data_IF_139897236463
#
_entry.id   IF_139897236463
#
_cell.length_a   1.000
_cell.length_b   1.000
_cell.length_c   1.000
_cell.angle_alpha   90.00
_cell.angle_beta   90.00
_cell.angle_gamma   90.00
#
_symmetry.space_group_name_H-M   'P 1'
#
loop_
_entity.id
_entity.type
_entity.pdbx_description
1 polymer ?
#
# COMPACT_ATOMS: atom_id res chain seq x y z
N UNK A 1 13.79 28.15 9.68
CA UNK A 1 14.85 28.42 8.09
C UNK A 1 16.06 27.26 8.53
N UNK A 2 17.15 27.39 9.79
CA UNK A 2 18.06 26.28 9.78
C UNK A 2 18.05 24.67 10.02
N UNK A 3 16.18 24.27 10.19
CA UNK A 3 15.89 23.11 10.19
C UNK A 3 15.85 22.43 8.67
N UNK A 4 15.20 23.56 7.70
CA UNK A 4 15.13 22.95 6.19
C UNK A 4 16.44 22.59 5.43
N UNK A 5 17.38 23.60 6.04
CA UNK A 5 18.65 23.42 5.39
C UNK A 5 18.94 22.25 5.75
N UNK A 6 19.37 22.06 7.05
CA UNK A 6 19.97 20.73 7.46
C UNK A 6 19.63 19.50 7.06
N UNK A 7 18.21 19.57 6.78
CA UNK A 7 17.61 18.33 6.47
C UNK A 7 17.89 17.95 5.02
N UNK A 8 17.71 19.53 3.84
CA UNK A 8 18.19 19.56 2.86
C UNK A 8 19.75 18.89 2.01
N UNK A 9 20.18 19.26 3.31
CA UNK A 9 22.35 19.16 3.23
C UNK A 9 22.17 17.33 3.57
N UNK A 10 21.35 16.82 4.54
CA UNK A 10 21.13 15.58 4.73
C UNK A 10 20.74 14.27 3.52
N UNK A 11 19.85 15.31 2.91
CA UNK A 11 19.47 14.43 1.70
C UNK A 11 19.88 14.04 0.81
N UNK A 12 21.14 15.65 0.10
CA UNK A 12 21.84 15.67 -0.92
C UNK A 12 23.01 14.90 -0.60
N UNK A 13 23.57 14.64 0.60
CA UNK A 13 24.84 13.78 1.43
C UNK A 13 24.53 12.24 0.95
N UNK A 14 22.89 12.09 1.37
CA UNK A 14 22.94 10.36 1.09
C UNK A 14 22.79 10.43 -0.07
N UNK A 15 22.13 11.23 -1.14
CA UNK A 15 22.11 11.03 -2.72
C UNK A 15 23.50 11.00 -2.81
N UNK A 16 24.32 11.77 -2.61
CA UNK A 16 25.79 11.62 -3.23
C UNK A 16 26.54 10.80 -3.12
N UNK A 17 26.42 9.63 -1.76
CA UNK A 17 26.83 9.04 -1.50
C UNK A 17 26.71 7.45 -2.61
N UNK A 18 25.47 7.10 -1.93
CA UNK A 18 24.67 6.28 -3.26
C UNK A 18 25.47 6.29 -4.25
N UNK A 19 25.37 7.08 -5.03
CA UNK A 19 25.62 7.29 -6.57
C UNK A 19 26.77 7.74 -7.14
N UNK A 20 27.89 7.98 -6.08
CA UNK A 20 29.55 7.80 -6.21
C UNK A 20 30.59 6.83 -6.34
N UNK A 21 29.94 5.32 -5.38
CA UNK A 21 30.69 4.36 -5.41
C UNK A 21 29.53 3.26 -6.44
N UNK A 22 30.37 3.20 -7.40
CA UNK A 22 29.46 2.11 -8.91
C UNK A 22 29.12 0.89 -8.16
N UNK A 23 30.23 0.24 -7.10
CA UNK A 23 30.34 -1.28 -6.68
C UNK A 23 28.80 -1.17 -5.86
N UNK A 24 28.14 -0.40 -5.20
CA UNK A 24 26.64 0.04 -4.57
C UNK A 24 25.67 -0.62 -5.51
N UNK A 25 25.45 -0.57 -6.57
CA UNK A 25 24.64 -0.94 -7.31
C UNK A 25 24.09 -2.10 -7.15
N UNK A 26 24.85 -3.58 -7.43
CA UNK A 26 24.22 -4.53 -6.99
C UNK A 26 23.71 -4.70 -5.44
N UNK A 27 24.41 -3.92 -4.47
CA UNK A 27 23.70 -3.76 -3.02
C UNK A 27 22.67 -3.28 -2.56
N UNK A 28 22.25 -2.12 -3.67
CA UNK A 28 21.21 -1.40 -3.51
C UNK A 28 19.80 -2.09 -4.22
N UNK A 29 19.91 -3.07 -5.30
CA UNK A 29 19.47 -3.87 -6.43
C UNK A 29 19.34 -5.48 -5.20
N UNK A 30 19.88 -5.17 -4.25
CA UNK A 30 19.76 -6.00 -3.23
C UNK A 30 18.65 -5.78 -1.72
N UNK A 31 18.69 -4.21 -1.78
CA UNK A 31 17.56 -4.07 -0.71
C UNK A 31 16.18 -4.81 -1.05
N UNK A 32 15.66 -4.93 0.34
CA UNK A 32 14.38 -4.34 0.41
C UNK A 32 13.26 -3.33 -0.35
N UNK A 33 12.36 -3.44 -0.66
CA UNK A 33 11.72 -2.35 -0.92
C UNK A 33 11.32 -1.72 -0.63
N UNK A 34 11.09 -2.23 0.65
CA UNK A 34 10.58 -1.14 1.92
C UNK A 34 11.47 -0.10 2.50
N UNK A 35 12.49 -0.54 2.17
CA UNK A 35 14.12 0.12 2.34
C UNK A 35 14.16 1.06 1.23
N UNK A 36 14.36 0.93 0.33
CA UNK A 36 14.05 1.33 -0.95
C UNK A 36 12.99 2.59 -0.85
N UNK A 37 11.88 2.13 -0.56
CA UNK A 37 11.00 3.50 -0.62
C UNK A 37 11.49 4.61 1.24
N UNK A 38 12.03 4.28 1.90
CA UNK A 38 12.09 5.04 2.86
C UNK A 38 13.68 5.85 2.55
N UNK A 39 14.35 4.99 1.70
CA UNK A 39 15.84 5.98 1.03
C UNK A 39 14.79 7.03 0.15
N UNK A 40 14.03 6.90 -0.59
CA UNK A 40 13.16 7.81 -1.98
C UNK A 40 12.37 8.86 -0.63
N UNK A 41 11.69 8.58 0.43
CA UNK A 41 11.15 9.57 1.76
C UNK A 41 12.01 10.14 2.14
N UNK A 42 13.11 9.90 2.72
CA UNK A 42 14.45 10.64 3.17
C UNK A 42 15.02 11.69 2.06
N UNK A 43 15.46 10.88 0.89
CA UNK A 43 15.81 12.06 -0.19
C UNK A 43 14.82 12.96 -0.53
N UNK A 44 13.54 12.65 -0.88
CA UNK A 44 11.97 13.47 -1.59
C UNK A 44 12.42 12.69 -2.80
N UNK A 45 10.78 12.26 -3.11
CA UNK A 45 10.70 11.87 -4.57
C UNK A 45 10.78 12.55 -5.77
N UNK A 46 10.89 13.66 -5.81
CA UNK A 46 11.90 14.98 -6.33
C UNK A 46 13.24 15.12 -6.88
N UNK A 47 13.59 14.40 -6.02
CA UNK A 47 15.08 14.46 -6.14
C UNK A 47 15.31 13.28 -6.28
N UNK A 48 14.95 12.38 -6.16
CA UNK A 48 15.14 11.17 -5.95
C UNK A 48 15.46 10.40 -7.54
N UNK A 49 15.78 10.82 -8.65
CA UNK A 49 15.70 10.71 -10.22
C UNK A 49 16.94 9.76 -10.39
N UNK A 50 17.72 10.27 -9.94
CA UNK A 50 19.38 9.57 -9.98
C UNK A 50 19.64 8.29 -9.46
N UNK A 51 18.92 8.07 -8.12
CA UNK A 51 18.28 7.05 -7.46
C UNK A 51 17.80 5.81 -7.95
N UNK A 52 16.39 6.20 -8.54
CA UNK A 52 15.38 5.27 -9.13
C UNK A 52 16.15 4.85 -10.41
N UNK A 53 17.31 5.59 -10.76
CA UNK A 53 18.45 4.47 -11.69
C UNK A 53 19.03 3.39 -11.41
N UNK A 54 19.25 3.40 -10.52
CA UNK A 54 19.86 2.24 -9.74
C UNK A 54 18.95 1.22 -9.19
N UNK A 55 17.70 1.38 -9.25
CA UNK A 55 17.12 0.04 -8.15
C UNK A 55 16.41 -0.57 -9.59
N UNK A 56 16.25 -1.83 -9.19
CA UNK A 56 15.99 -2.72 -10.39
C UNK A 56 13.68 -2.45 -10.53
N UNK A 57 13.29 -2.52 -11.33
CA UNK A 57 12.24 -2.39 -11.95
C UNK A 57 11.00 -3.31 -10.76
N UNK A 58 11.68 -4.39 -10.03
CA UNK A 58 10.35 -4.92 -9.41
C UNK A 58 10.53 -4.12 -7.62
N UNK A 59 11.29 -3.45 -7.62
CA UNK A 59 11.93 -2.40 -6.48
C UNK A 59 10.89 -0.88 -6.32
N UNK A 60 11.33 -0.57 -7.87
CA UNK A 60 10.98 0.64 -7.96
C UNK A 60 9.46 0.26 -8.18
N UNK A 61 8.57 -0.58 -8.29
CA UNK A 61 6.99 -0.95 -8.50
C UNK A 61 6.62 -1.53 -7.18
N UNK A 62 7.40 -2.01 -6.37
CA UNK A 62 7.14 -2.10 -4.86
C UNK A 62 7.17 -0.79 -4.01
N UNK A 63 7.70 -0.44 -4.23
CA UNK A 63 8.08 1.18 -3.82
C UNK A 63 6.95 2.17 -3.90
N UNK A 64 6.73 2.33 -4.99
CA UNK A 64 6.07 2.72 -5.37
C UNK A 64 4.17 2.36 -5.28
N UNK A 65 4.32 1.19 -5.38
CA UNK A 65 2.70 0.29 -4.81
C UNK A 65 2.89 0.63 -3.33
N UNK A 66 3.98 0.57 -2.50
CA UNK A 66 3.68 1.35 -1.21
C UNK A 66 3.29 2.62 -1.21
N UNK A 67 3.59 3.41 -2.00
CA UNK A 67 3.32 5.23 -1.62
C UNK A 67 2.45 5.37 -2.29
N UNK A 68 1.68 5.08 -3.48
CA UNK A 68 0.65 5.87 -4.12
C UNK A 68 -0.75 5.27 -3.63
N UNK A 69 -0.58 4.16 -2.00
CA UNK A 69 -1.80 3.97 -1.39
C UNK A 69 -1.89 4.34 -0.10
N UNK A 70 -2.73 5.68 0.18
CA UNK A 70 -3.13 6.14 1.42
C UNK A 70 -4.02 6.01 1.94
N UNK A 71 -3.88 5.73 3.51
CA UNK A 71 -5.16 5.91 3.88
C UNK A 71 -5.94 7.46 4.20
N UNK A 72 -7.30 7.54 3.94
CA UNK A 72 -7.46 9.03 4.39
C UNK A 72 -7.95 9.42 5.54
N UNK A 73 -7.89 8.22 6.04
CA UNK A 73 -7.68 8.29 7.99
C UNK A 73 -7.35 7.51 8.72
N UNK A 74 -6.50 8.01 9.70
CA UNK A 74 -6.17 6.49 10.41
C UNK A 74 -8.14 5.43 10.66
N UNK A 75 -7.17 4.39 10.45
CA UNK A 75 -8.27 3.25 11.14
C UNK A 75 -9.41 2.92 9.03
N UNK A 76 -9.17 3.69 8.29
CA UNK A 76 -9.51 3.70 6.81
C UNK A 76 -8.78 2.75 5.95
N UNK A 77 -9.72 1.63 5.33
CA UNK A 77 -8.50 1.31 4.46
C UNK A 77 -7.52 2.39 3.41
N UNK A 78 -6.92 1.77 2.81
CA UNK A 78 -5.74 2.33 1.95
C UNK A 78 -6.66 2.87 0.39
N UNK A 79 -6.28 3.72 -0.05
CA UNK A 79 -7.12 4.09 -1.23
C UNK A 79 -5.70 4.50 -1.98
N UNK A 80 -6.46 4.28 -3.65
CA UNK A 80 -5.16 4.29 -4.66
C UNK A 80 -5.62 5.85 -4.56
N UNK A 81 -4.22 6.50 -4.89
CA UNK A 81 -3.56 8.19 -4.89
C UNK A 81 -3.71 8.59 -6.24
N UNK A 82 -4.30 8.72 -6.99
CA UNK A 82 -3.56 9.05 -8.58
C UNK A 82 -2.94 10.02 -8.88
N UNK A 83 -3.25 10.93 -7.84
CA UNK A 83 -2.29 12.23 -8.02
C UNK A 83 -0.73 11.64 -7.20
N UNK A 84 -0.79 10.92 -6.65
CA UNK A 84 0.74 10.43 -6.14
C UNK A 84 1.52 9.50 -7.30
N UNK A 85 0.44 9.00 -8.01
CA UNK A 85 1.02 8.00 -8.53
C UNK A 85 1.24 8.59 -10.42
N UNK A 86 1.01 9.87 -10.42
CA UNK A 86 0.80 10.79 -11.71
C UNK A 86 2.69 11.70 -10.90
N UNK A 87 3.03 12.25 -10.08
CA UNK A 87 3.77 12.52 -9.48
C UNK A 87 5.19 11.70 -9.48
N UNK A 88 4.85 9.74 -9.88
CA UNK A 88 5.99 8.86 -9.53
C UNK A 88 6.33 9.26 -11.50
N UNK A 89 5.31 9.06 -11.97
CA UNK A 89 5.01 9.14 -13.40
C UNK A 89 6.00 10.52 -14.42
N UNK A 90 5.69 11.56 -13.77
CA UNK A 90 6.76 13.25 -13.73
C UNK A 90 8.00 12.58 -13.49
N UNK A 91 8.46 12.21 -12.20
CA UNK A 91 10.11 12.07 -12.28
C UNK A 91 10.26 10.66 -13.01
N UNK A 92 9.45 9.78 -13.61
CA UNK A 92 10.20 8.79 -14.22
C UNK A 92 10.22 9.49 -15.66
N UNK A 93 9.40 10.40 -16.22
CA UNK A 93 9.30 11.35 -17.59
C UNK A 93 10.63 11.98 -17.24
N UNK A 94 10.77 12.85 -16.57
CA UNK A 94 11.93 13.48 -15.94
C UNK A 94 13.46 12.89 -16.08
N UNK A 95 13.21 11.42 -15.86
CA UNK A 95 14.56 10.82 -16.09
C UNK A 95 14.82 10.41 -17.34
N UNK A 96 13.68 10.13 -18.45
CA UNK A 96 13.49 10.10 -20.17
C UNK A 96 12.48 9.03 -20.02
N UNK A 97 11.55 9.55 -21.31
CA UNK A 97 10.33 8.72 -21.52
C UNK A 97 10.55 7.64 -22.37
N UNK A 98 11.61 7.10 -22.78
CA UNK A 98 11.61 5.76 -23.04
C UNK A 98 11.87 4.77 -21.84
N UNK A 99 12.70 5.25 -20.53
CA UNK A 99 12.51 4.85 -19.70
C UNK A 99 11.45 5.02 -18.57
N UNK A 100 10.26 5.89 -18.93
CA UNK A 100 9.12 5.87 -18.10
C UNK A 100 8.54 4.54 -18.55
N UNK A 101 8.18 4.75 -19.59
CA UNK A 101 7.16 3.94 -20.80
C UNK A 101 7.53 2.40 -20.31
N UNK A 102 9.05 2.05 -20.12
CA UNK A 102 9.63 0.95 -20.14
C UNK A 102 9.11 -0.05 -18.74
N UNK A 103 9.65 1.31 -17.66
CA UNK A 103 8.69 0.99 -16.40
C UNK A 103 7.09 1.05 -15.81
N UNK A 104 6.49 1.97 -16.86
CA UNK A 104 4.77 1.66 -16.99
C UNK A 104 4.70 0.58 -17.75
N UNK A 105 4.91 0.11 -18.88
CA UNK A 105 4.36 -1.13 -19.77
C UNK A 105 5.06 -2.41 -18.40
N UNK A 106 5.64 -2.31 -17.58
CA UNK A 106 5.65 -3.82 -16.80
C UNK A 106 4.76 -3.66 -15.60
N UNK A 107 4.05 -3.15 -15.42
CA UNK A 107 3.09 -2.58 -14.52
C UNK A 107 1.69 -3.15 -14.41
N UNK A 108 0.90 -3.74 -13.52
CA UNK A 108 -0.67 -3.37 -13.93
C UNK A 108 -1.59 -3.20 -14.85
N UNK A 109 -1.84 -3.21 -15.92
CA UNK A 109 -2.65 -2.45 -16.46
C UNK A 109 -3.60 -2.19 -16.25
N UNK A 110 -4.56 -2.72 -15.16
CA UNK A 110 -5.93 -2.16 -14.58
C UNK A 110 -5.36 -1.08 -13.45
N UNK A 111 -4.38 -1.24 -12.88
CA UNK A 111 -3.82 -0.07 -12.29
C UNK A 111 -3.49 1.44 -12.91
N UNK A 112 -3.29 1.34 -14.11
CA UNK A 112 -3.04 2.45 -15.04
C UNK A 112 -4.37 2.60 -15.92
N UNK A 113 -5.25 2.03 -16.08
CA UNK A 113 -6.48 2.09 -16.33
C UNK A 113 -7.51 2.65 -15.20
N UNK A 114 -7.58 2.54 -14.00
CA UNK A 114 -7.79 3.01 -13.03
C UNK A 114 -7.03 4.22 -12.94
N UNK A 115 -6.41 4.46 -12.87
CA UNK A 115 -5.44 6.09 -12.93
C UNK A 115 -5.81 6.73 -13.66
N UNK A 116 -5.57 6.66 -15.21
CA UNK A 116 -6.37 7.38 -15.78
C UNK A 116 -7.67 7.31 -16.04
N UNK A 117 -8.33 6.70 -16.10
CA UNK A 117 -10.20 6.81 -16.14
C UNK A 117 -10.72 7.72 -14.94
N UNK A 118 -9.63 8.34 -13.86
CA UNK A 118 -9.78 9.32 -13.19
C UNK A 118 -9.32 10.76 -13.66
N UNK A 119 -8.47 10.65 -14.79
CA UNK A 119 -7.93 11.80 -15.01
C UNK A 119 -8.46 12.27 -16.77
N UNK A 120 -8.74 11.55 -17.53
CA UNK A 120 -9.08 11.75 -19.05
C UNK A 120 -9.94 11.00 -19.60
N UNK A 121 -10.86 11.16 -20.32
CA UNK A 121 -11.56 10.86 -21.48
C UNK A 121 -11.08 10.44 -22.43
N UNK A 122 -11.27 9.08 -23.05
CA UNK A 122 -10.77 8.60 -24.19
C UNK A 122 -12.38 8.35 -25.22
N UNK A 123 -12.40 8.47 -26.42
CA UNK A 123 -13.30 8.39 -27.22
C UNK A 123 -12.84 8.56 -28.67
N UNK A 124 -13.39 7.42 -29.33
CA UNK A 124 -13.25 7.39 -30.84
C UNK A 124 -13.65 8.46 -31.73
N UNK A 125 -12.75 8.62 -32.92
CA UNK A 125 -13.10 9.98 -33.87
C UNK A 125 -14.17 10.06 -34.86
N UNK A 126 -14.73 8.29 -34.69
CA UNK A 126 -16.32 8.60 -35.62
C UNK A 126 -17.23 8.45 -34.18
N UNK A 127 -16.98 7.74 -32.92
CA UNK A 127 -17.94 8.04 -31.88
C UNK A 127 -18.32 9.59 -31.19
N UNK A 128 -17.47 9.99 -31.34
CA UNK A 128 -17.59 11.80 -31.35
C UNK A 128 -18.23 12.64 -32.04
N UNK A 129 -17.72 12.08 -33.33
CA UNK A 129 -18.61 12.42 -34.74
C UNK A 129 -20.23 12.22 -34.60
N UNK A 130 -20.63 11.27 -33.88
CA UNK A 130 -21.57 10.73 -33.85
C UNK A 130 -22.34 11.68 -32.85
N UNK A 131 -21.63 11.70 -31.61
CA UNK A 131 -22.01 12.64 -30.29
C UNK A 131 -22.46 14.00 -30.61
N UNK A 132 -21.54 14.41 -31.52
CA UNK A 132 -21.76 15.80 -32.00
C UNK A 132 -22.69 15.97 -32.58
N UNK A 133 -23.11 15.14 -33.72
CA UNK A 133 -24.39 15.24 -34.97
C UNK A 133 -25.77 14.91 -33.82
N UNK A 134 -25.54 13.77 -33.10
CA UNK A 134 -26.95 14.21 -32.14
C UNK A 134 -26.99 15.48 -30.88
N UNK A 135 -26.23 16.11 -30.63
CA UNK A 135 -26.04 16.95 -29.69
C UNK A 135 -26.91 18.07 -30.66
N UNK A 136 -26.57 18.70 -31.80
CA UNK A 136 -27.05 19.22 -32.57
C UNK A 136 -28.84 19.08 -32.96
N UNK A 137 -29.37 17.93 -32.75
CA UNK A 137 -30.85 17.56 -33.22
C UNK A 137 -31.33 17.55 -32.32
N UNK A 138 -31.11 17.72 -30.75
CA UNK A 138 -32.07 17.81 -29.98
C UNK A 138 -31.39 18.39 -28.63
N UNK A 139 -31.90 19.83 -28.64
CA UNK A 139 -31.56 21.14 -27.87
C UNK A 139 -31.98 20.77 -26.16
N UNK A 140 -32.16 18.87 -25.81
CA UNK A 140 -32.08 18.97 -24.44
C UNK A 140 -31.38 17.62 -23.55
N UNK A 141 -30.12 17.79 -24.98
CA UNK A 141 -29.18 16.15 -24.87
C UNK A 141 -28.63 16.71 -23.74
N UNK A 142 -28.25 14.98 -22.96
CA UNK A 142 -27.49 14.96 -21.70
C UNK A 142 -25.91 15.43 -21.99
N UNK A 143 -25.49 16.22 -22.41
CA UNK A 143 -24.04 15.94 -23.37
C UNK A 143 -23.15 17.64 -22.57
N UNK A 144 -23.39 17.98 -21.31
CA UNK A 144 -22.98 18.99 -20.40
C UNK A 144 -21.82 18.43 -20.18
N UNK A 145 -21.22 17.03 -20.43
CA UNK A 145 -19.83 16.91 -19.93
C UNK A 145 -19.13 16.82 -20.88
N UNK A 146 -19.40 16.40 -22.08
CA UNK A 146 -18.78 15.95 -23.41
C UNK A 146 -18.67 17.33 -23.60
N UNK A 147 -19.90 18.87 -23.86
CA UNK A 147 -19.60 19.67 -23.93
C UNK A 147 -18.66 21.15 -23.36
N UNK A 148 -18.07 20.73 -21.66
CA UNK A 148 -17.42 21.11 -21.09
C UNK A 148 -16.29 20.28 -21.16
N UNK A 149 -16.26 19.11 -21.66
CA UNK A 149 -14.91 18.27 -22.27
C UNK A 149 -14.09 18.97 -23.13
N UNK A 150 -14.83 19.27 -24.58
CA UNK A 150 -14.80 19.45 -25.78
C UNK A 150 -14.28 21.27 -25.64
N UNK A 151 -14.84 22.21 -24.23
CA UNK A 151 -14.68 23.46 -24.05
C UNK A 151 -13.48 23.71 -23.36
N UNK A 152 -12.67 22.11 -22.84
CA UNK A 152 -11.33 22.19 -21.88
C UNK A 152 -10.70 22.78 -23.14
N UNK A 153 -9.38 23.31 -22.75
CA UNK A 153 -8.26 23.63 -23.41
C UNK A 153 -7.45 22.26 -23.62
N UNK A 154 -7.43 21.20 -23.04
CA UNK A 154 -6.71 20.05 -22.97
C UNK A 154 -6.94 18.85 -23.39
N UNK A 155 -7.25 19.08 -25.02
CA UNK A 155 -7.69 17.74 -25.54
C UNK A 155 -6.11 17.48 -26.65
N UNK A 156 -6.17 16.17 -27.24
CA UNK A 156 -5.37 16.01 -28.07
C UNK A 156 -5.46 14.40 -28.43
N UNK A 157 -5.68 14.70 -30.69
CA UNK A 157 -5.46 13.85 -30.96
C UNK A 157 -4.91 12.49 -30.85
N UNK A 158 -4.79 11.29 -31.15
CA UNK A 158 -3.97 9.73 -30.69
C UNK A 158 -4.57 8.77 -31.32
N UNK A 159 -4.23 8.78 -32.53
CA UNK A 159 -4.42 7.72 -33.94
C UNK A 159 -5.88 7.75 -33.81
N UNK A 160 -6.77 6.95 -33.74
CA UNK A 160 -8.30 7.02 -33.49
C UNK A 160 -8.94 7.52 -32.77
N UNK A 161 -8.10 8.03 -31.64
CA UNK A 161 -8.68 8.66 -30.21
C UNK A 161 -8.65 9.96 -30.00
N UNK A 162 -9.69 10.49 -29.65
CA UNK A 162 -9.55 12.10 -28.97
C UNK A 162 -9.51 11.73 -27.54
N UNK A 163 -8.55 12.17 -26.87
CA UNK A 163 -8.18 11.94 -25.17
C UNK A 163 -8.15 13.22 -24.58
N UNK A 164 -9.35 13.68 -23.81
CA UNK A 164 -9.28 14.84 -23.29
C UNK A 164 -9.26 14.98 -21.67
N UNK A 165 -8.87 15.87 -21.01
CA UNK A 165 -8.27 16.02 -19.89
C UNK A 165 -9.48 16.30 -18.80
N UNK A 166 -9.96 15.29 -18.10
CA UNK A 166 -10.86 16.11 -17.09
C UNK A 166 -10.67 17.08 -15.95
N UNK A 167 -9.15 17.89 -15.72
CA UNK A 167 -8.67 18.92 -15.32
C UNK A 167 -7.52 18.84 -15.28
N UNK A 168 -7.06 20.43 -15.77
CA UNK A 168 -5.83 20.78 -16.58
C UNK A 168 -4.25 20.02 -15.50
N UNK A 169 -4.61 19.34 -14.45
CA UNK A 169 -3.88 19.15 -13.41
C UNK A 169 -3.13 17.49 -14.47
N UNK A 170 -1.61 17.57 -14.08
CA UNK A 170 -1.20 16.31 -14.70
C UNK A 170 -1.07 16.33 -16.15
N UNK A 171 -1.95 17.24 -17.42
CA UNK A 171 -2.05 16.83 -18.26
C UNK A 171 -1.00 16.76 -19.12
N UNK A 172 -0.01 17.45 -18.56
CA UNK A 172 1.24 17.48 -19.69
C UNK A 172 2.35 16.11 -19.67
N UNK A 173 1.87 15.44 -17.99
CA UNK A 173 2.97 14.28 -17.61
C UNK A 173 2.00 12.99 -18.51
N UNK A 174 0.26 12.85 -18.50
CA UNK A 174 -0.33 12.30 -19.10
C UNK A 174 0.23 11.94 -20.89
N UNK A 175 -0.21 13.09 -21.49
CA UNK A 175 0.25 13.37 -22.60
C UNK A 175 1.34 12.88 -23.28
N UNK A 176 2.42 13.19 -22.31
CA UNK A 176 3.74 13.13 -22.54
C UNK A 176 4.07 11.34 -22.34
N UNK A 177 3.53 10.84 -21.56
CA UNK A 177 2.95 9.64 -21.54
C UNK A 177 2.79 8.87 -22.59
N UNK A 178 1.63 9.12 -23.39
CA UNK A 178 0.58 8.62 -24.18
C UNK A 178 1.09 8.90 -25.41
N UNK A 179 2.02 9.63 -25.62
CA UNK A 179 2.58 9.71 -26.81
C UNK A 179 4.49 8.65 -26.94
N UNK A 180 4.39 9.02 -25.57
CA UNK A 180 6.00 8.01 -25.55
C UNK A 180 5.34 6.83 -25.95
N UNK A 181 3.98 6.21 -25.12
CA UNK A 181 3.92 4.70 -25.58
C UNK A 181 3.35 4.38 -26.59
N UNK A 182 3.03 5.42 -27.65
CA UNK A 182 2.81 5.12 -29.07
C UNK A 182 3.76 5.17 -29.94
N UNK A 183 4.92 5.27 -29.61
CA UNK A 183 6.23 5.25 -30.37
C UNK A 183 6.37 3.76 -29.92
N UNK A 184 6.61 3.40 -28.17
CA UNK A 184 7.33 2.62 -28.41
C UNK A 184 6.66 1.39 -27.79
N UNK A 185 5.45 0.98 -27.38
CA UNK A 185 4.93 0.34 -27.09
C UNK A 185 2.87 0.43 -27.52
N UNK A 186 2.41 0.55 -28.44
CA UNK A 186 1.77 1.09 -29.46
C UNK A 186 0.26 -0.18 -29.05
N UNK A 187 0.67 -1.47 -28.78
CA UNK A 187 0.14 -2.71 -28.26
C UNK A 187 -0.54 -2.74 -27.25
N UNK A 188 0.38 -2.14 -26.07
CA UNK A 188 -0.06 -1.81 -24.89
C UNK A 188 -1.06 -0.22 -24.77
N UNK A 189 -0.48 0.55 -25.37
CA UNK A 189 -1.49 1.70 -25.55
C UNK A 189 -3.25 1.35 -26.04
N UNK A 190 -2.83 0.33 -27.08
CA UNK A 190 -4.30 0.40 -27.77
C UNK A 190 -4.78 -0.29 -26.93
N UNK A 191 -4.96 -1.34 -26.28
CA UNK A 191 -5.70 -2.28 -25.19
C UNK A 191 -6.04 -1.43 -24.09
N UNK A 192 -4.97 -0.18 -23.34
CA UNK A 192 -5.27 0.84 -22.38
C UNK A 192 -6.62 1.81 -23.06
N UNK A 193 -6.52 2.27 -24.24
CA UNK A 193 -7.38 3.50 -24.78
C UNK A 193 -8.96 2.77 -25.10
N UNK A 194 -8.54 1.48 -25.98
CA UNK A 194 -10.07 1.11 -25.80
C UNK A 194 -10.79 0.68 -24.58
N UNK A 195 -10.23 0.14 -23.28
CA UNK A 195 -10.83 -0.17 -22.22
C UNK A 195 -11.16 1.48 -21.29
N UNK A 196 -10.53 2.45 -21.91
CA UNK A 196 -10.78 3.50 -21.22
C UNK A 196 -12.01 4.26 -21.90
N UNK A 197 -12.37 4.27 -22.98
CA UNK A 197 -13.26 4.50 -23.99
C UNK A 197 -14.22 3.85 -23.87
N UNK A 198 -14.36 2.99 -23.36
CA UNK A 198 -15.28 1.29 -23.31
C UNK A 198 -16.05 2.52 -21.40
N UNK A 199 -15.17 2.82 -20.75
CA UNK A 199 -15.43 3.93 -19.44
C UNK A 199 -15.53 4.75 -19.23
N UNK A 200 -15.15 5.51 -20.40
CA UNK A 200 -15.58 7.32 -20.77
C UNK A 200 -16.94 7.18 -20.97
N UNK A 201 -17.62 6.05 -22.18
CA UNK A 201 -18.97 6.07 -22.67
C UNK A 201 -20.07 5.69 -21.81
N UNK A 202 -19.76 4.91 -20.58
CA UNK A 202 -20.30 5.13 -19.66
C UNK A 202 -20.71 6.54 -18.91
N UNK A 203 -19.91 6.23 -18.88
CA UNK A 203 -19.88 8.21 -17.63
C UNK A 203 -20.15 9.14 -18.53
N UNK A 204 -20.35 9.14 -19.72
CA UNK A 204 -20.96 10.42 -20.36
C UNK A 204 -23.02 9.92 -20.55
N UNK A 205 -22.84 8.36 -20.82
CA UNK A 205 -24.07 7.80 -20.45
C UNK A 205 -24.81 7.99 -19.93
N UNK A 206 -24.47 7.57 -17.94
CA UNK A 206 -25.37 7.50 -17.11
C UNK A 206 -25.34 8.79 -16.38
N UNK A 207 -25.83 9.90 -16.91
CA UNK A 207 -26.91 11.21 -16.52
C UNK A 207 -28.18 10.73 -15.97
N UNK A 208 -28.83 9.62 -15.84
CA UNK A 208 -30.13 9.39 -15.68
C UNK A 208 -30.68 8.58 -14.42
N UNK A 209 -29.02 8.03 -13.43
CA UNK A 209 -29.71 8.22 -11.94
C UNK A 209 -30.42 7.41 -11.87
N UNK A 210 -31.25 5.94 -12.17
CA UNK A 210 -32.42 5.37 -11.94
C UNK A 210 -31.91 3.72 -10.79
N UNK A 211 -30.44 3.45 -11.21
CA UNK A 211 -29.80 2.08 -9.91
C UNK A 211 -28.61 2.69 -9.80
N UNK A 212 -27.87 2.81 -8.52
CA UNK A 212 -26.28 2.89 -7.97
C UNK A 212 -26.47 1.56 -8.49
N UNK A 213 -25.65 1.21 -9.66
CA UNK A 213 -24.74 0.34 -10.21
C UNK A 213 -23.58 1.03 -10.00
N UNK A 214 -22.49 0.19 -9.77
CA UNK A 214 -20.91 0.86 -9.83
C UNK A 214 -20.96 1.32 -11.41
N UNK A 215 -20.36 1.79 -11.19
CA UNK A 215 -19.50 2.45 -13.07
C UNK A 215 -18.48 0.99 -13.40
N UNK A 216 -18.20 1.24 -14.44
CA UNK A 216 -16.67 0.64 -14.94
C UNK A 216 -15.60 1.19 -14.18
N UNK A 217 -15.60 2.05 -13.64
CA UNK A 217 -14.50 3.21 -13.30
C UNK A 217 -14.55 2.84 -11.88
N UNK A 218 -15.66 2.55 -11.44
CA UNK A 218 -15.35 2.27 -9.85
C UNK A 218 -15.41 0.76 -9.54
N UNK A 219 -15.52 0.09 -10.73
CA UNK A 219 -15.45 -1.47 -10.50
C UNK A 219 -13.80 -2.13 -10.64
N UNK A 220 -13.67 -0.77 -11.96
CA UNK A 220 -11.68 -1.69 -12.18
C UNK A 220 -10.92 -1.00 -10.31
N UNK A 221 -11.47 0.27 -9.82
CA UNK A 221 -10.62 0.47 -9.28
C UNK A 221 -11.11 -0.13 -7.74
N UNK A 222 -12.42 -0.97 -7.49
CA UNK A 222 -12.45 -1.74 -7.05
C UNK A 222 -11.57 -2.97 -6.67
N UNK A 223 -11.44 -3.38 -8.07
CA UNK A 223 -10.56 -4.90 -8.25
C UNK A 223 -9.09 -4.52 -8.14
N UNK A 224 -8.70 -3.14 -8.54
CA UNK A 224 -6.90 -3.22 -8.27
C UNK A 224 -7.42 -3.01 -6.53
N UNK A 225 -8.17 -2.35 -5.78
CA UNK A 225 -7.65 -2.26 -4.57
C UNK A 225 -7.69 -3.92 -3.84
N UNK A 226 -9.19 -4.58 -4.33
CA UNK A 226 -8.89 -5.93 -3.83
C UNK A 226 -7.86 -7.01 -4.11
N UNK A 227 -7.84 -7.25 -5.30
CA UNK A 227 -6.18 -7.72 -5.59
C UNK A 227 -4.79 -6.95 -5.09
N UNK A 228 -4.87 -6.26 -4.40
CA UNK A 228 -4.00 -5.29 -3.55
C UNK A 228 -3.67 -6.22 -2.12
N UNK A 229 -5.06 -5.83 -1.84
CA UNK A 229 -5.77 -6.52 -0.50
C UNK A 229 -5.50 -7.91 -0.57
N UNK A 230 -5.75 -8.90 -1.07
CA UNK A 230 -5.35 -10.29 -1.48
C UNK A 230 -3.83 -10.25 -1.11
N UNK A 231 -2.65 -9.67 -2.04
CA UNK A 231 -1.55 -9.78 -2.19
C UNK A 231 -0.83 -9.41 -0.67
N UNK A 232 -1.07 -7.96 -0.13
CA UNK A 232 -0.80 -7.67 1.25
C UNK A 232 -1.17 -9.03 2.30
N UNK A 233 -2.40 -9.69 2.62
CA UNK A 233 -2.89 -10.46 3.51
C UNK A 233 -2.11 -11.96 3.31
N UNK A 234 -1.54 -12.18 2.27
CA UNK A 234 -0.47 -13.21 1.90
C UNK A 234 0.25 -12.99 2.32
N UNK A 235 1.56 -11.81 2.35
CA UNK A 235 2.13 -11.20 3.01
C UNK A 235 2.46 -11.32 4.62
N UNK A 236 0.94 -11.23 5.10
CA UNK A 236 0.72 -10.97 6.74
C UNK A 236 -0.04 -9.30 7.12
N UNK A 237 -0.08 -8.83 6.17
CA UNK A 237 -0.66 -7.58 6.11
C UNK A 237 -2.06 -7.88 7.14
N UNK A 238 -2.84 -7.03 7.74
CA UNK A 238 -4.28 -6.53 8.11
C UNK A 238 -5.24 -5.85 7.48
N UNK A 239 -6.13 -5.79 6.89
CA UNK A 239 -7.10 -4.03 6.68
C UNK A 239 -7.04 -3.93 8.03
N UNK A 240 -7.62 -2.41 7.50
CA UNK A 240 -8.16 -2.06 8.67
C UNK A 240 -9.74 -2.14 9.23
N UNK A 241 -10.09 -2.40 7.80
CA UNK A 241 -11.85 -2.69 8.27
C UNK A 241 -11.78 -4.66 8.70
N UNK A 242 -10.87 -5.27 8.62
CA UNK A 242 -10.80 -5.89 9.08
C UNK A 242 -10.52 -6.04 10.37
N UNK A 243 -9.33 -5.24 10.72
CA UNK A 243 -9.03 -4.67 12.12
C UNK A 243 -9.74 -4.15 13.18
N UNK A 244 -10.80 -3.12 12.45
CA UNK A 244 -11.70 -2.91 13.24
C UNK A 244 -12.78 -3.72 13.64
N UNK A 245 -13.13 -4.61 12.61
CA UNK A 245 -14.03 -5.66 12.88
C UNK A 245 -13.45 -6.75 14.30
N UNK A 246 -12.26 -7.08 14.01
CA UNK A 246 -11.98 -7.71 15.26
C UNK A 246 -11.97 -7.71 16.31
N UNK A 247 -11.49 -5.85 16.63
CA UNK A 247 -11.91 -5.41 18.00
C UNK A 247 -13.40 -4.94 18.11
N UNK A 248 -14.10 -4.46 17.66
CA UNK A 248 -15.37 -4.40 17.86
C UNK A 248 -15.77 -5.81 17.91
N UNK A 249 -15.79 -7.14 17.65
CA UNK A 249 -16.11 -8.08 17.98
C UNK A 249 -16.41 -8.48 19.51
N UNK A 250 -14.67 -8.05 20.06
CA UNK A 250 -13.84 -8.09 21.40
C UNK A 250 -14.81 -7.02 21.84
N UNK A 251 -15.21 -5.71 21.75
CA UNK A 251 -16.11 -5.20 22.87
C UNK A 251 -17.43 -5.65 22.70
N UNK A 252 -18.07 -6.17 21.48
CA UNK A 252 -19.34 -6.85 21.64
C UNK A 252 -20.23 -7.90 22.42
N UNK A 253 -18.25 -8.91 23.07
CA UNK A 253 -18.54 -9.87 22.98
C UNK A 253 -18.82 -9.98 24.84
N UNK A 254 -18.98 -10.66 26.37
CA UNK A 254 -18.85 -10.78 27.35
C UNK A 254 -17.59 -11.29 27.88
N UNK A 255 -16.92 -11.10 28.96
CA UNK A 255 -15.92 -12.16 29.11
C UNK A 255 -16.26 -13.44 29.33
N UNK A 256 -17.00 -13.31 29.94
CA UNK A 256 -17.57 -14.87 29.85
C UNK A 256 -17.71 -15.63 28.76
N UNK A 257 -18.36 -14.90 27.36
CA UNK A 257 -18.21 -15.63 26.00
C UNK A 257 -17.05 -15.84 25.50
N UNK A 258 -15.97 -14.50 25.82
CA UNK A 258 -14.37 -14.67 24.98
C UNK A 258 -13.64 -15.82 25.74
N UNK A 259 -13.85 -16.62 27.50
CA UNK A 259 -13.69 -17.06 28.28
C UNK A 259 -14.28 -18.95 27.74
N UNK A 260 -15.25 -19.23 27.37
CA UNK A 260 -16.11 -20.28 26.73
C UNK A 260 -15.46 -20.53 25.17
N UNK A 261 -14.87 -19.77 24.76
CA UNK A 261 -14.52 -19.42 23.19
C UNK A 261 -13.56 -20.87 23.10
N UNK A 262 -14.24 -22.21 22.27
CA UNK A 262 -13.27 -23.33 22.31
C UNK A 262 -12.38 -22.94 20.85
N UNK A 263 -13.23 -22.40 20.06
CA UNK A 263 -12.65 -22.37 18.36
C UNK A 263 -12.04 -20.88 18.15
N UNK A 264 -11.23 -20.76 17.44
CA UNK A 264 -10.84 -19.29 17.01
C UNK A 264 -11.93 -18.85 16.15
N UNK A 265 -12.02 -17.91 16.24
CA UNK A 265 -12.65 -16.71 14.95
C UNK A 265 -13.04 -16.70 13.97
N UNK A 266 -13.49 -16.47 12.88
CA UNK A 266 -13.37 -16.66 11.73
C UNK A 266 -12.19 -15.83 11.18
N UNK A 267 -12.14 -14.33 11.76
CA UNK A 267 -11.42 -13.70 11.33
C UNK A 267 -10.11 -13.97 10.90
N UNK A 268 -9.92 -14.40 12.52
CA UNK A 268 -8.59 -15.19 12.80
C UNK A 268 -8.16 -16.09 12.08
N UNK A 269 -9.03 -17.40 11.60
CA UNK A 269 -8.98 -18.50 11.12
C UNK A 269 -9.04 -18.12 9.51
N UNK A 270 -9.80 -17.00 9.02
CA UNK A 270 -9.41 -16.57 7.63
C UNK A 270 -7.54 -15.95 7.43
N UNK A 271 -7.56 -15.15 8.19
CA UNK A 271 -6.05 -14.49 8.32
C UNK A 271 -4.95 -15.82 8.29
N UNK A 272 -4.90 -16.73 9.07
CA UNK A 272 -3.55 -17.90 9.21
C UNK A 272 -3.75 -18.53 7.82
N UNK A 273 -5.03 -18.91 7.02
CA UNK A 273 -5.57 -19.22 5.71
C UNK A 273 -4.62 -18.62 4.78
N UNK A 274 -4.94 -17.29 4.70
CA UNK A 274 -4.60 -17.02 3.28
C UNK A 274 -2.91 -16.57 3.36
N UNK A 275 -2.39 -16.37 4.84
CA UNK A 275 -0.81 -16.14 5.11
C UNK A 275 -0.03 -17.41 4.02
N UNK A 276 0.54 -16.83 3.04
CA UNK A 276 1.71 -17.52 2.23
C UNK A 276 2.68 -17.55 3.58
N UNK A 277 3.70 -18.76 3.59
CA UNK A 277 4.81 -19.09 4.20
C UNK A 277 5.83 -18.33 3.48
N UNK A 278 6.47 -16.82 3.99
CA UNK A 278 7.20 -16.16 3.66
C UNK A 278 8.16 -17.29 2.67
N UNK A 279 8.21 -16.60 1.17
CA UNK A 279 9.45 -17.42 0.39
C UNK A 279 11.06 -17.07 1.23
N UNK A 280 11.88 -18.21 1.88
CA UNK A 280 13.22 -17.51 2.34
C UNK A 280 13.92 -16.58 1.12
N UNK A 281 13.90 -15.23 1.56
CA UNK A 281 14.57 -14.38 0.49
C UNK A 281 15.66 -14.97 0.93
N UNK A 282 16.68 -16.01 0.51
CA UNK A 282 18.05 -15.79 1.00
C UNK A 282 18.99 -14.45 1.40
N UNK A 283 19.06 -14.80 2.38
CA UNK A 283 19.82 -13.44 3.20
C UNK A 283 20.94 -13.01 2.21
N UNK A 284 20.55 -11.67 1.58
CA UNK A 284 21.43 -11.02 0.23
C UNK A 284 22.36 -10.41 1.31
N UNK A 285 23.34 -10.32 1.30
CA UNK A 285 24.50 -10.11 2.29
C UNK A 285 24.76 -8.61 1.39
N UNK A 286 24.39 -7.60 2.20
CA UNK A 286 24.34 -6.35 2.07
C UNK A 286 25.97 -6.01 2.53
N UNK A 287 26.50 -4.64 1.52
CA UNK A 287 28.26 -4.79 1.75
C UNK A 287 27.83 -3.86 2.96
N UNK A 288 29.35 -4.51 4.20
CA UNK A 288 29.33 -3.11 5.06
C UNK A 288 29.25 -1.60 4.69
N UNK A 289 29.90 -1.57 3.74
CA UNK A 289 29.93 0.20 3.67
C UNK A 289 28.35 0.70 2.90
N UNK A 290 27.10 -0.26 2.56
CA UNK A 290 25.93 0.25 2.63
C UNK A 290 25.42 0.48 3.75
N UNK A 291 25.52 -1.06 5.09
CA UNK A 291 25.14 -0.48 5.82
C UNK A 291 25.29 0.76 6.42
N UNK A 292 27.00 1.26 6.41
CA UNK A 292 27.20 2.54 7.31
C UNK A 292 26.38 3.69 6.68
N UNK A 293 26.41 3.43 5.26
CA UNK A 293 25.70 4.85 4.72
C UNK A 293 24.20 4.50 5.04
N UNK A 294 23.80 3.75 5.34
CA UNK A 294 22.15 3.60 5.82
C UNK A 294 21.81 3.67 7.35
N UNK A 295 23.13 3.38 8.22
CA UNK A 295 22.59 3.75 9.76
C UNK A 295 23.19 4.68 9.83
N UNK A 296 24.06 5.73 9.47
CA UNK A 296 24.32 6.97 9.44
C UNK A 296 23.07 8.10 9.24
N UNK A 297 22.36 7.89 8.52
CA UNK A 297 21.06 8.12 8.01
C UNK A 297 20.13 7.57 8.58
N UNK A 298 20.10 6.76 9.52
CA UNK A 298 19.02 6.11 10.31
C UNK A 298 18.08 5.38 9.85
N UNK A 299 18.63 5.30 8.33
CA UNK A 299 17.48 4.15 7.85
C UNK A 299 17.84 2.53 8.48
N UNK A 300 17.11 2.04 8.55
CA UNK A 300 17.22 0.55 9.02
C UNK A 300 16.80 -0.48 7.79
N UNK A 301 17.89 -1.17 7.02
CA UNK A 301 17.65 -2.44 6.64
C UNK A 301 16.91 -3.68 7.34
N UNK A 302 15.35 -3.23 7.13
CA UNK A 302 14.13 -4.34 7.80
C UNK A 302 15.09 -5.68 6.65
N UNK A 303 15.90 -5.88 6.90
CA UNK A 303 15.95 -7.71 6.67
C UNK A 303 14.60 -8.39 7.02
N UNK A 304 13.94 -8.93 5.88
CA UNK A 304 12.86 -9.03 6.06
C UNK A 304 13.03 -10.60 7.02
N UNK A 305 13.69 -11.37 7.74
CA UNK A 305 13.93 -12.37 8.57
C UNK A 305 14.43 -11.90 9.62
N UNK A 306 14.50 -10.23 10.01
CA UNK A 306 14.81 -10.26 11.40
C UNK A 306 14.06 -10.66 12.50
N UNK A 307 14.29 -11.78 13.08
CA UNK A 307 13.31 -11.57 14.25
C UNK A 307 13.10 -10.29 15.24
N UNK A 308 11.74 -10.00 14.98
CA UNK A 308 11.44 -8.43 15.96
C UNK A 308 12.50 -8.71 17.23
N UNK A 309 13.42 -8.05 17.68
CA UNK A 309 14.49 -8.81 19.17
C UNK A 309 13.28 -7.94 20.06
N UNK A 310 12.79 -9.46 20.72
CA UNK A 310 11.98 -8.65 22.34
C UNK A 310 12.74 -7.70 22.95
N UNK A 311 12.47 -6.59 22.78
CA UNK A 311 13.29 -5.55 23.72
C UNK A 311 13.37 -5.65 24.97
N UNK A 312 14.49 -5.50 25.61
CA UNK A 312 15.17 -6.21 27.16
C UNK A 312 14.46 -5.49 28.03
N UNK A 313 13.77 -4.49 27.81
CA UNK A 313 12.56 -4.10 28.88
C UNK A 313 11.86 -4.66 29.91
N UNK A 314 12.87 -5.08 31.35
CA UNK A 314 12.40 -5.11 32.41
C UNK A 314 11.18 -5.24 32.90
N UNK A 315 10.57 -5.23 32.75
CA UNK A 315 9.41 -5.85 33.56
C UNK A 315 9.00 -7.49 33.15
N UNK A 316 8.88 -8.40 34.07
CA UNK A 316 8.50 -9.56 34.09
C UNK A 316 7.05 -9.75 33.37
N UNK A 317 7.30 -9.78 31.83
CA UNK A 317 6.26 -10.62 31.32
C UNK A 317 6.11 -11.95 31.33
N UNK A 318 5.16 -12.85 31.47
CA UNK A 318 5.13 -14.49 31.41
C UNK A 318 5.07 -14.50 30.35
N UNK A 319 4.42 -13.89 29.37
CA UNK A 319 4.28 -14.33 27.81
C UNK A 319 5.75 -14.03 27.13
N UNK A 320 6.60 -13.00 27.42
CA UNK A 320 8.22 -12.91 26.78
C UNK A 320 8.88 -14.32 27.77
N UNK A 321 8.68 -14.63 28.96
CA UNK A 321 9.47 -15.71 29.25
C UNK A 321 9.14 -16.62 28.86
N UNK A 322 7.59 -16.76 28.55
CA UNK A 322 7.17 -18.28 27.85
C UNK A 322 7.73 -18.54 26.41
N UNK A 323 7.76 -17.29 25.75
CA UNK A 323 8.50 -17.64 24.33
C UNK A 323 9.93 -17.52 24.27
N UNK A 324 10.71 -16.86 25.41
CA UNK A 324 12.03 -16.91 25.13
C UNK A 324 12.57 -18.90 25.98
N UNK A 325 11.68 -19.55 26.57
CA UNK A 325 11.25 -20.88 26.95
C UNK A 325 10.94 -21.85 25.70
N UNK A 326 10.59 -21.25 25.18
CA UNK A 326 9.87 -22.27 23.85
C UNK A 326 11.09 -22.05 22.94
N UNK A 327 11.71 -20.96 22.39
CA UNK A 327 12.51 -20.74 21.45
C UNK A 327 13.67 -21.95 21.39
N UNK A 328 13.87 -21.89 22.56
CA UNK A 328 14.94 -23.39 23.25
C UNK A 328 14.48 -24.66 22.74
N UNK A 329 13.15 -24.80 23.31
CA UNK A 329 12.80 -26.00 23.51
C UNK A 329 11.79 -26.57 22.06
N UNK A 330 11.35 -25.44 21.70
CA UNK A 330 10.71 -26.31 20.59
C UNK A 330 10.02 -24.89 19.50
N UNK A 331 11.36 -25.17 18.61
CA UNK A 331 11.10 -23.92 17.32
C UNK A 331 9.92 -23.91 16.57
N UNK A 332 9.26 -25.07 16.64
CA UNK A 332 7.62 -24.94 15.52
C UNK A 332 7.00 -24.25 16.43
N UNK A 333 7.21 -24.29 17.30
CA UNK A 333 5.58 -23.82 18.45
C UNK A 333 6.25 -22.09 18.36
N UNK A 334 7.78 -21.91 18.46
CA UNK A 334 7.91 -21.06 18.92
C UNK A 334 7.50 -19.42 17.57
N UNK A 335 7.99 -20.57 16.54
CA UNK A 335 7.60 -19.25 15.00
C UNK A 335 5.94 -19.52 14.90
N UNK A 336 4.58 -20.59 15.39
CA UNK A 336 3.44 -20.20 15.37
C UNK A 336 3.17 -18.93 16.24
N UNK A 337 3.56 -19.20 17.43
CA UNK A 337 3.44 -17.81 18.38
C UNK A 337 4.04 -16.28 18.13
N UNK A 338 4.94 -16.48 17.05
CA UNK A 338 5.66 -15.60 17.22
C UNK A 338 4.89 -15.00 15.91
N UNK A 339 4.14 -15.96 14.71
CA UNK A 339 3.20 -15.48 14.12
C UNK A 339 1.67 -14.83 14.53
N UNK A 340 1.10 -15.77 15.35
CA UNK A 340 -0.04 -14.85 16.33
C UNK A 340 0.34 -13.65 16.88
N UNK A 341 1.54 -13.20 17.32
CA UNK A 341 2.22 -11.62 17.82
C UNK A 341 1.92 -10.96 16.88
N UNK A 342 2.72 -11.71 15.25
CA UNK A 342 3.00 -10.37 14.60
C UNK A 342 1.31 -10.28 14.13
N UNK A 343 0.38 -11.07 13.97
CA UNK A 343 -1.04 -10.27 13.65
C UNK A 343 -1.74 -9.83 14.84
N UNK A 344 -1.33 -10.34 15.78
CA UNK A 344 -2.62 -9.19 16.97
C UNK A 344 -1.60 -7.93 16.48
N UNK A 345 0.41 -7.62 16.87
CA UNK A 345 0.72 -6.30 16.08
C UNK A 345 -0.06 -5.61 14.83
N UNK A 346 0.16 -6.48 13.34
CA UNK A 346 -0.84 -5.47 12.66
C UNK A 346 -2.28 -5.18 12.99
N UNK A 347 -3.09 -5.96 13.59
CA UNK A 347 -4.26 -5.44 14.80
C UNK A 347 -4.28 -4.11 15.00
N UNK A 348 -2.95 -4.02 15.99
CA UNK A 348 -3.41 -2.97 16.62
C UNK A 348 -2.60 -1.66 15.74
N UNK A 349 -2.05 -1.81 14.98
CA UNK A 349 -0.90 -0.96 13.77
C UNK A 349 -2.27 0.09 12.93
N UNK A 350 -3.31 -1.02 12.47
CA UNK A 350 -4.06 -0.59 11.25
C UNK A 350 -5.67 -0.46 12.31
N UNK A 351 -5.82 -1.21 13.39
CA UNK A 351 -7.40 -0.43 14.04
C UNK A 351 -7.19 0.07 15.18
N UNK A 352 -6.14 0.37 16.03
CA UNK A 352 -6.28 0.58 17.08
C UNK A 352 -5.53 2.74 17.04
N UNK A 353 -6.29 3.46 17.32
CA UNK A 353 -6.47 4.89 17.31
C UNK A 353 -6.13 5.41 18.88
N UNK A 354 -4.86 5.30 19.06
CA UNK A 354 -4.07 5.99 20.19
C UNK A 354 -3.25 7.29 20.23
N UNK A 355 -3.57 8.73 20.95
CA UNK A 355 -2.94 9.47 20.86
C UNK A 355 -2.80 10.16 19.50
N UNK A 356 -3.88 10.01 18.11
CA UNK A 356 -3.69 10.58 17.22
C UNK A 356 -2.44 10.50 16.62
N UNK A 357 -1.65 9.32 16.83
CA UNK A 357 -0.31 8.92 15.53
C UNK A 357 -0.75 7.43 15.50
N UNK A 358 -0.04 7.06 14.64
CA UNK A 358 -0.32 5.28 14.17
C UNK A 358 0.61 4.41 15.52
N UNK A 359 0.54 3.53 15.70
CA UNK A 359 1.52 2.60 16.40
C UNK A 359 2.58 2.34 15.60
N UNK A 360 4.06 2.31 15.84
CA UNK A 360 5.22 1.58 15.19
C UNK A 360 5.18 0.27 15.25
N UNK A 361 5.52 -0.74 14.51
CA UNK A 361 6.01 -2.06 14.82
C UNK A 361 6.04 -2.81 16.26
N UNK A 362 7.27 -1.92 16.73
CA UNK A 362 7.97 -2.06 18.02
C UNK A 362 7.25 -2.29 19.26
N UNK A 363 6.00 -0.61 18.79
CA UNK A 363 5.32 -0.37 19.78
C UNK A 363 3.67 -1.35 20.04
N UNK A 364 3.65 -1.64 18.76
CA UNK A 364 2.35 -1.88 18.49
C UNK A 364 2.71 -4.02 18.99
N UNK A 365 3.57 -3.93 18.99
CA UNK A 365 4.09 -5.43 19.53
C UNK A 365 4.07 -5.62 21.00
N UNK A 366 4.88 -4.74 21.23
CA UNK A 366 5.08 -4.38 23.12
C UNK A 366 3.59 -4.79 23.65
N UNK A 367 2.67 -3.74 23.10
CA UNK A 367 1.74 -3.55 23.15
C UNK A 367 0.50 -4.69 23.24
N UNK A 368 1.05 -5.32 22.05
CA UNK A 368 0.15 -6.70 22.15
C UNK A 368 0.46 -7.72 23.21
N UNK A 369 2.01 -7.99 23.56
CA UNK A 369 2.33 -8.63 24.56
C UNK A 369 1.87 -8.24 25.70
N UNK A 370 1.33 -6.74 25.89
CA UNK A 370 0.91 -6.21 27.59
C UNK A 370 -0.66 -6.38 27.49
N UNK A 371 -1.29 -6.61 26.00
CA UNK A 371 -2.90 -7.30 26.45
C UNK A 371 -2.81 -8.37 26.61
N UNK A 372 -1.85 -9.41 26.15
CA UNK A 372 -1.77 -10.26 26.66
C UNK A 372 -1.34 -10.99 28.34
N UNK A 373 -0.32 -10.43 28.27
CA UNK A 373 0.00 -10.87 29.80
C UNK A 373 -1.34 -10.54 30.88
N UNK A 374 -2.06 -9.30 30.47
CA UNK A 374 -3.15 -8.67 30.85
C UNK A 374 -4.42 -9.35 31.46
N UNK A 375 -4.61 -10.03 29.72
CA UNK A 375 -5.54 -11.33 29.55
C UNK A 375 -5.47 -12.58 30.43
N UNK A 376 -3.68 -13.32 30.50
CA UNK A 376 -3.42 -13.77 31.47
C UNK A 376 -3.55 -13.31 32.85
N UNK A 377 -3.46 -12.61 33.18
CA UNK A 377 -3.33 -12.15 34.84
C UNK A 377 -5.00 -12.86 35.29
N UNK A 378 -5.92 -12.10 34.08
CA UNK A 378 -7.36 -11.88 34.76
C UNK A 378 -7.95 -13.63 34.46
N UNK A 379 -7.09 -14.36 33.37
CA UNK A 379 -7.70 -15.91 33.94
C UNK A 379 -7.29 -16.46 34.79
N UNK A 380 -5.78 -15.95 35.29
CA UNK A 380 -5.21 -16.94 36.55
C UNK A 380 -6.31 -16.41 37.91
N UNK A 381 -6.57 -15.05 37.43
CA UNK A 381 -7.73 -14.79 39.23
C UNK A 381 -8.94 -15.08 38.78
N UNK A 382 -9.54 -15.76 37.74
CA UNK A 382 -10.67 -16.50 37.94
C UNK A 382 -10.47 -18.34 37.79
N UNK A 383 -9.43 -18.71 37.63
CA UNK A 383 -9.19 -20.05 37.87
C UNK A 383 -9.17 -20.84 36.67
N UNK A 384 -8.94 -20.08 35.21
CA UNK A 384 -9.55 -20.43 34.45
C UNK A 384 -8.11 -21.00 33.36
N UNK A 385 -8.72 -22.77 33.04
CA UNK A 385 -7.78 -23.41 32.34
C UNK A 385 -6.52 -22.99 31.19
N UNK A 386 -6.57 -21.59 31.06
CA UNK A 386 -6.08 -21.06 29.73
C UNK A 386 -4.23 -20.69 29.64
N UNK A 387 -3.52 -21.31 29.11
CA UNK A 387 -2.54 -21.95 28.91
C UNK A 387 -2.09 -20.43 28.16
N UNK A 388 -0.63 -19.51 28.95
CA UNK A 388 0.54 -18.84 28.08
C UNK A 388 0.53 -19.13 26.91
N UNK A 389 -0.02 -20.16 25.84
CA UNK A 389 -0.24 -20.40 24.78
C UNK A 389 -1.29 -20.13 23.81
N UNK A 390 -2.61 -19.45 24.44
CA UNK A 390 -3.22 -19.13 23.51
C UNK A 390 -3.46 -17.51 23.69
N UNK A 391 -2.89 -16.97 22.93
CA UNK A 391 -2.06 -15.52 22.22
C UNK A 391 -3.08 -15.05 21.84
N UNK A 392 -3.49 -15.07 21.15
CA UNK A 392 -5.43 -14.48 20.39
C UNK A 392 -6.33 -13.95 21.23
N UNK A 393 -6.95 -15.98 22.28
CA UNK A 393 -7.76 -15.76 23.74
C UNK A 393 -7.12 -14.78 24.65
N UNK A 394 -6.32 -15.07 24.82
CA UNK A 394 -5.47 -13.90 26.21
C UNK A 394 -5.43 -12.44 25.77
N UNK A 395 -4.84 -12.32 24.47
CA UNK A 395 -5.32 -10.87 23.78
C UNK A 395 -6.68 -10.17 23.56
N UNK A 396 -8.01 -11.17 23.67
CA UNK A 396 -9.21 -11.05 23.60
C UNK A 396 -9.34 -10.47 25.14
N UNK A 397 -9.54 -11.35 25.58
CA UNK A 397 -9.78 -11.23 27.33
C UNK A 397 -8.89 -9.89 28.08
N UNK A 398 -7.68 -9.53 27.57
CA UNK A 398 -6.62 -8.52 27.80
C UNK A 398 -7.51 -7.55 28.00
N UNK A 399 -7.71 -7.26 25.82
CA UNK A 399 -8.29 -6.00 25.35
C UNK A 399 -9.64 -5.49 26.12
N UNK A 400 -10.49 -6.39 26.43
CA UNK A 400 -11.99 -6.18 26.89
C UNK A 400 -11.74 -5.71 28.50
N UNK A 401 -10.22 -5.59 28.80
CA UNK A 401 -10.46 -5.13 30.43
C UNK A 401 -9.40 -4.00 29.77
N UNK A 402 -8.58 -3.77 28.81
CA UNK A 402 -7.49 -2.85 29.00
C UNK A 402 -8.42 -1.32 28.01
N UNK A 403 -9.62 -1.36 27.80
CA UNK A 403 -10.41 0.09 27.53
C UNK A 403 -11.28 0.57 28.36
N UNK A 404 -11.40 -0.51 29.33
CA UNK A 404 -11.90 -0.21 30.81
C UNK A 404 -11.37 0.62 31.87
#
# INVERSE_FOLDING_TARGET
MTKSLTLKADSQSLLTQLIANADLVRDIQNLDSGVVKKIIQQIGLEDAGEFLMLVSSEQLHDAMEQDIWLSPKQGADEQLNSERFLTWLEILLEIGASFAVEKIAEMDEDLLCAVLAEKILAIENDELALMAQEADEDEHSKNRYLEKALESVHNMDLGEYVIMAKSAQHWDTISHLLIAMQKEHQDILDRLLSRLQRISLEEIDDSDGLYELLSEGEVITGDVTAKRSERREEQGFVTASTSTAFLKMIEQSTLAELQSEKEQDHITKMYFRNLKPGKPQGVKTISPNLLQILKMHSLHAETSSTPLQLSSAKERSAIRNYLTELRTSNQELFQKKLGELNYLANILMTGYQHRKEPLRPIEAMDLAISVCDRGFQVAQSMQDDINEGELVKLFKIGWKKFKK
#
